data_IF_179991393431
#
_entry.id   IF_179991393431
#
_cell.length_a   1.000
_cell.length_b   1.000
_cell.length_c   1.000
_cell.angle_alpha   90.00
_cell.angle_beta   90.00
_cell.angle_gamma   90.00
#
_symmetry.space_group_name_H-M   'P 1'
#
loop_
_entity.id
_entity.type
_entity.pdbx_description
1 polymer ?
#
# COMPACT_ATOMS: atom_id res chain seq x y z
N UNK A 1 8.77 4.25 22.30
CA UNK A 1 9.26 3.60 20.67
C UNK A 1 8.19 3.67 19.77
N UNK A 2 8.54 3.51 18.62
CA UNK A 2 7.52 4.31 17.46
C UNK A 2 6.89 2.74 17.13
N UNK A 3 5.44 2.26 17.06
CA UNK A 3 4.73 1.23 16.24
C UNK A 3 4.01 1.31 15.52
N UNK A 4 3.84 0.36 14.40
CA UNK A 4 3.23 0.52 13.11
C UNK A 4 2.05 -1.04 12.96
N UNK A 5 1.34 -0.57 11.74
CA UNK A 5 0.30 -2.22 11.81
C UNK A 5 0.56 -2.31 9.94
N UNK A 6 1.05 -3.09 9.22
CA UNK A 6 0.76 -3.08 7.89
C UNK A 6 -0.79 -2.96 7.76
N UNK A 7 -1.40 -1.68 7.72
CA UNK A 7 -2.60 -1.57 6.54
C UNK A 7 -2.36 -2.33 5.43
N UNK A 8 -3.41 -3.30 4.73
CA UNK A 8 -3.55 -3.84 3.45
C UNK A 8 -4.41 -2.97 2.46
N UNK A 9 -3.44 -2.05 1.36
CA UNK A 9 -3.70 -1.59 0.62
C UNK A 9 -4.44 -1.94 -0.71
N UNK A 10 -4.16 -3.03 -0.61
CA UNK A 10 -4.36 -4.65 -2.31
C UNK A 10 -6.23 -4.38 -2.05
N UNK A 11 -6.30 -4.41 -3.36
CA UNK A 11 -7.55 -4.19 -3.79
C UNK A 11 -7.85 -4.88 -5.10
N UNK A 12 -9.37 -4.60 -5.66
CA UNK A 12 -9.76 -5.74 -7.02
C UNK A 12 -9.33 -4.43 -7.84
N UNK A 13 -9.34 -3.15 -7.69
CA UNK A 13 -9.21 -1.93 -8.33
C UNK A 13 -8.37 -0.63 -7.61
N UNK A 14 -7.36 0.06 -8.96
CA UNK A 14 -6.65 0.88 -8.16
C UNK A 14 -7.29 2.47 -7.78
N UNK A 15 -8.53 2.33 -7.63
CA UNK A 15 -9.32 3.20 -7.54
C UNK A 15 -9.86 3.13 -5.76
N UNK A 16 -9.87 1.78 -5.52
CA UNK A 16 -10.10 1.42 -3.99
C UNK A 16 -8.43 1.18 -3.48
N UNK A 17 -7.87 0.92 -4.27
CA UNK A 17 -6.15 0.69 -3.41
C UNK A 17 -6.05 2.42 -3.01
N UNK A 18 -5.97 3.21 -3.84
CA UNK A 18 -5.66 4.64 -3.62
C UNK A 18 -6.52 5.32 -2.06
N UNK A 19 -8.04 4.65 -2.60
CA UNK A 19 -9.18 5.33 -1.23
C UNK A 19 -8.62 4.06 0.01
N UNK A 20 -8.15 3.57 0.25
CA UNK A 20 -7.37 2.85 1.27
C UNK A 20 -6.05 3.11 1.64
N UNK A 21 -5.34 3.38 0.54
CA UNK A 21 -4.01 4.12 1.05
C UNK A 21 -3.87 5.13 1.60
N UNK A 22 -4.98 6.15 0.90
CA UNK A 22 -5.52 7.70 1.34
C UNK A 22 -5.51 7.73 2.52
N UNK A 23 -7.30 6.83 3.38
CA UNK A 23 -7.17 6.45 4.35
C UNK A 23 -6.89 6.16 5.53
N UNK A 24 -5.66 5.61 5.17
CA UNK A 24 -4.51 5.20 5.78
C UNK A 24 -3.25 6.26 6.13
N UNK A 25 -3.08 7.43 5.27
CA UNK A 25 -2.53 8.39 5.66
C UNK A 25 -3.63 9.34 6.82
N UNK A 26 -4.87 9.55 6.41
CA UNK A 26 -5.87 10.48 7.01
C UNK A 26 -5.50 9.55 9.06
N UNK A 27 -5.40 8.42 8.95
CA UNK A 27 -5.26 8.10 10.10
C UNK A 27 -4.18 7.88 10.81
N UNK A 28 -3.16 9.02 10.44
CA UNK A 28 -1.70 9.27 10.45
C UNK A 28 -0.91 8.15 10.16
N UNK A 29 -0.95 6.83 9.86
CA UNK A 29 0.07 5.53 10.17
C UNK A 29 1.07 5.74 9.49
N UNK A 30 2.10 5.16 9.96
CA UNK A 30 3.22 5.29 9.42
C UNK A 30 3.87 4.31 8.05
N UNK A 31 3.08 3.33 7.71
CA UNK A 31 3.26 1.74 7.22
C UNK A 31 1.71 1.50 6.52
N UNK A 32 2.17 1.21 5.08
CA UNK A 32 0.88 0.13 4.16
C UNK A 32 1.49 -0.45 3.88
N UNK A 33 0.73 -1.97 3.34
CA UNK A 33 1.07 -3.08 2.83
C UNK A 33 0.36 -3.00 1.48
N UNK A 34 1.13 -3.62 -0.07
CA UNK A 34 0.46 -4.38 -0.87
C UNK A 34 1.19 -5.86 -1.34
N UNK A 35 0.13 -6.53 -2.04
CA UNK A 35 0.84 -7.53 -3.04
C UNK A 35 0.75 -7.34 -4.03
N UNK A 36 2.10 -7.45 -4.45
CA UNK A 36 2.27 -7.21 -5.69
C UNK A 36 2.14 -7.79 -6.94
N UNK A 37 2.05 -9.23 -6.83
CA UNK A 37 2.10 -9.85 -7.85
C UNK A 37 0.57 -10.12 -8.09
N UNK A 38 -0.45 -10.04 -7.22
CA UNK A 38 -1.79 -10.77 -7.69
C UNK A 38 -2.31 -9.02 -7.54
N UNK A 39 -1.97 -8.33 -7.11
CA UNK A 39 -2.54 -6.72 -7.16
C UNK A 39 -1.59 -6.12 -8.72
N UNK A 40 -0.66 -6.37 -8.69
CA UNK A 40 -0.08 -6.18 -10.18
C UNK A 40 1.15 -5.15 -10.01
N UNK A 41 1.99 -5.13 -11.39
CA UNK A 41 3.07 -4.41 -10.96
C UNK A 41 2.67 -2.90 -11.43
N UNK A 42 1.53 -2.54 -12.41
CA UNK A 42 1.08 -1.31 -12.75
C UNK A 42 0.34 -1.18 -11.25
N UNK A 43 -0.36 -1.06 -10.47
CA UNK A 43 -0.97 -0.72 -9.40
C UNK A 43 -0.09 -0.32 -8.58
N UNK A 44 0.71 -1.10 -7.75
CA UNK A 44 1.96 -1.50 -7.06
C UNK A 44 3.08 -0.19 -7.71
N UNK A 45 3.09 0.46 -8.97
CA UNK A 45 4.05 1.53 -9.26
C UNK A 45 3.41 2.61 -8.99
N UNK A 46 1.96 2.65 -9.02
CA UNK A 46 0.89 3.61 -8.77
C UNK A 46 1.17 4.49 -7.12
N UNK A 47 0.54 3.00 -6.58
CA UNK A 47 0.81 3.07 -4.72
C UNK A 47 2.48 3.27 -4.78
N UNK A 48 3.50 2.92 -5.23
CA UNK A 48 4.82 3.04 -4.62
C UNK A 48 4.93 4.96 -4.97
N UNK A 49 4.54 5.77 -6.13
CA UNK A 49 4.85 6.65 -6.16
C UNK A 49 4.23 7.74 -5.07
N UNK A 50 2.48 6.78 -4.84
CA UNK A 50 1.81 7.95 -3.94
C UNK A 50 2.29 7.61 -2.27
N UNK A 51 3.06 6.30 -2.16
CA UNK A 51 3.91 6.42 -0.85
C UNK A 51 4.85 7.35 -0.85
N UNK A 52 5.67 7.60 -1.55
CA UNK A 52 7.01 8.57 -1.72
C UNK A 52 6.28 9.87 -1.43
N UNK A 53 5.16 10.33 -2.41
CA UNK A 53 4.54 11.95 -2.02
C UNK A 53 3.76 12.18 -0.75
N UNK A 54 3.22 11.17 -0.37
CA UNK A 54 3.01 11.44 1.13
C UNK A 54 3.55 10.54 2.24
N UNK A 55 4.70 10.50 2.45
CA UNK A 55 5.61 10.06 3.69
C UNK A 55 5.08 8.59 4.01
N UNK A 56 4.61 8.06 3.04
CA UNK A 56 3.66 6.48 3.40
C UNK A 56 5.42 4.99 3.01
N UNK A 57 5.47 4.47 4.74
CA UNK A 57 6.23 2.75 3.97
C UNK A 57 5.91 2.32 3.50
N UNK A 58 6.18 1.74 2.50
CA UNK A 58 4.99 0.46 1.57
C UNK A 58 6.51 -1.00 1.97
N UNK A 59 5.06 -1.44 2.51
CA UNK A 59 5.71 -3.10 2.78
C UNK A 59 4.96 -3.71 1.45
N UNK A 60 6.47 -4.72 0.79
CA UNK A 60 5.76 -5.40 -0.11
C UNK A 60 5.72 -6.50 0.02
N UNK A 61 4.98 -7.45 -0.10
CA UNK A 61 4.49 -8.90 0.04
C UNK A 61 4.12 -9.59 -1.22
N UNK A 62 4.97 -11.02 -1.39
CA UNK A 62 4.67 -11.19 -2.81
C UNK A 62 3.53 -13.13 -2.67
N UNK A 63 2.68 -12.74 -2.34
CA UNK A 63 1.57 -13.69 -2.27
C UNK A 63 1.81 -14.14 -3.83
N UNK A 64 1.67 -15.45 -4.16
CA UNK A 64 1.63 -16.35 -5.61
C UNK A 64 2.81 -16.29 -6.10
N UNK A 65 4.00 -16.46 -5.14
CA UNK A 65 5.38 -16.15 -6.22
C UNK A 65 5.76 -17.59 -6.03
N UNK A 66 4.91 -18.84 -6.16
CA UNK A 66 5.10 -20.13 -6.01
C UNK A 66 4.27 -21.08 -6.95
#
# INVERSE_FOLDING_TARGET
EIKGHYLNATAATCEEMMKRAEYAKDLGMPIVMHDYLTGGFTANTSLSLYCRDNGLLLHIHRAMHA
#
